data_IF_632018015654
#
_entry.id   IF_632018015654
#
_cell.length_a   1.000
_cell.length_b   1.000
_cell.length_c   1.000
_cell.angle_alpha   90.00
_cell.angle_beta   90.00
_cell.angle_gamma   90.00
#
_symmetry.space_group_name_H-M   'P 1'
#
loop_
_entity.id
_entity.type
_entity.pdbx_description
1 polymer ?
#
# COMPACT_ATOMS: atom_id res chain seq x y z
N UNK A 1 -9.22 3.79 26.47
CA UNK A 1 -10.13 3.04 26.43
C UNK A 1 -11.24 3.01 25.20
N UNK A 2 -11.42 4.03 24.45
CA UNK A 2 -12.05 4.08 23.27
C UNK A 2 -11.08 3.62 21.78
N UNK A 3 -10.23 4.01 22.12
CA UNK A 3 -9.65 3.15 20.83
C UNK A 3 -9.28 1.63 21.11
N UNK A 4 -9.05 1.28 22.53
CA UNK A 4 -9.24 -0.17 22.47
C UNK A 4 -10.65 -0.76 21.95
N UNK A 5 -11.45 -0.34 22.67
CA UNK A 5 -12.95 -0.60 21.61
C UNK A 5 -13.05 -0.57 20.41
N UNK A 6 -12.66 0.58 19.58
CA UNK A 6 -13.02 0.43 18.69
C UNK A 6 -12.13 -0.49 17.49
N UNK A 7 -10.54 -0.86 17.72
CA UNK A 7 -10.12 -2.12 17.48
C UNK A 7 -10.36 -3.37 17.73
N UNK A 8 -11.11 -3.38 18.98
CA UNK A 8 -11.64 -4.96 18.84
C UNK A 8 -13.10 -5.33 17.95
N UNK A 9 -14.01 -4.31 17.97
CA UNK A 9 -15.12 -3.84 16.78
C UNK A 9 -14.70 -4.07 15.47
N UNK A 10 -13.28 -3.45 15.04
CA UNK A 10 -12.96 -3.58 13.51
C UNK A 10 -12.31 -5.36 14.06
N UNK A 11 -11.78 -5.72 14.79
CA UNK A 11 -11.14 -6.83 14.56
C UNK A 11 -12.59 -8.12 14.98
N UNK A 12 -13.77 -8.30 15.25
CA UNK A 12 -14.73 -8.74 15.06
C UNK A 12 -15.89 -7.89 13.28
N UNK A 13 -15.79 -7.10 13.48
CA UNK A 13 -16.45 -6.74 12.29
C UNK A 13 -15.81 -6.84 10.71
N UNK A 14 -14.50 -6.80 10.51
CA UNK A 14 -14.17 -7.30 9.24
C UNK A 14 -14.28 -9.24 8.90
N UNK A 15 -14.00 -9.73 9.47
CA UNK A 15 -14.23 -11.20 9.34
C UNK A 15 -15.40 -11.62 9.03
N UNK A 16 -16.48 -10.61 9.88
CA UNK A 16 -17.94 -10.93 9.54
C UNK A 16 -18.59 -10.22 8.38
N UNK A 17 -17.93 -9.19 8.20
CA UNK A 17 -18.32 -8.54 6.78
C UNK A 17 -17.26 -9.32 5.66
N UNK A 18 -16.12 -9.53 5.62
CA UNK A 18 -15.68 -10.24 4.42
C UNK A 18 -16.67 -11.89 3.85
N UNK A 19 -16.68 -12.05 5.47
CA UNK A 19 -17.40 -13.42 5.07
C UNK A 19 -18.78 -13.14 4.81
N UNK A 20 -19.57 -12.44 5.01
CA UNK A 20 -21.20 -12.36 4.94
C UNK A 20 -20.78 -11.95 2.66
N UNK A 21 -19.76 -11.23 2.67
CA UNK A 21 -19.33 -10.62 0.96
C UNK A 21 -19.30 -12.40 0.49
N UNK A 22 -18.72 -13.44 0.98
CA UNK A 22 -18.74 -14.64 0.10
C UNK A 22 -17.50 -15.10 0.54
N UNK A 23 -16.51 -14.70 1.46
CA UNK A 23 -15.00 -15.38 2.11
C UNK A 23 -15.37 -16.25 2.66
N UNK A 24 -14.79 -17.33 2.50
CA UNK A 24 -14.65 -18.29 3.41
C UNK A 24 -14.09 -18.37 5.03
N UNK A 25 -14.54 -18.62 5.77
CA UNK A 25 -14.76 -17.69 6.98
C UNK A 25 -13.06 -17.91 7.46
N UNK A 26 -12.59 -18.90 7.41
CA UNK A 26 -11.21 -19.42 7.72
C UNK A 26 -10.51 -18.45 7.12
N UNK A 27 -10.83 -18.47 5.50
CA UNK A 27 -10.21 -17.20 5.10
C UNK A 27 -9.95 -16.16 5.46
N UNK A 28 -11.22 -15.28 5.75
CA UNK A 28 -11.46 -14.26 6.68
C UNK A 28 -10.44 -13.86 7.34
N UNK A 29 -9.97 -14.64 8.39
CA UNK A 29 -9.59 -14.93 9.36
C UNK A 29 -7.80 -14.84 9.47
N UNK A 30 -7.41 -15.65 8.15
CA UNK A 30 -6.11 -15.24 7.96
C UNK A 30 -6.04 -14.14 6.89
N UNK A 31 -7.04 -13.26 6.35
CA UNK A 31 -6.95 -12.16 5.81
C UNK A 31 -6.43 -11.14 6.70
N UNK A 32 -7.12 -11.11 7.86
CA UNK A 32 -7.36 -9.92 8.82
C UNK A 32 -5.93 -10.37 9.67
N UNK A 33 -5.38 -11.35 10.16
CA UNK A 33 -3.91 -11.54 10.29
C UNK A 33 -2.95 -10.78 9.79
N UNK A 34 -3.19 -11.44 8.34
CA UNK A 34 -1.87 -10.84 7.47
C UNK A 34 -2.11 -9.37 7.05
N UNK A 35 -3.52 -8.94 7.27
CA UNK A 35 -3.64 -7.22 7.10
C UNK A 35 -3.18 -6.58 7.69
N UNK A 36 -3.68 -7.38 9.27
CA UNK A 36 -3.13 -6.57 10.69
C UNK A 36 -1.28 -5.98 10.79
N UNK A 37 -0.85 -7.46 10.05
CA UNK A 37 0.76 -7.66 10.29
C UNK A 37 1.40 -6.42 9.06
N UNK A 38 0.75 -6.44 8.01
CA UNK A 38 0.62 -5.55 7.23
C UNK A 38 0.29 -4.02 7.70
N UNK A 39 -0.53 -3.58 8.11
CA UNK A 39 -0.81 -2.24 8.51
C UNK A 39 0.50 -2.05 9.59
N UNK A 40 0.81 -2.64 10.73
CA UNK A 40 1.93 -2.14 11.76
C UNK A 40 3.30 -2.26 10.59
N UNK A 41 3.41 -2.99 9.55
CA UNK A 41 5.00 -2.99 8.67
C UNK A 41 4.65 -1.76 8.12
N UNK A 42 3.65 -1.44 7.42
CA UNK A 42 3.78 -0.17 6.64
C UNK A 42 3.52 1.09 7.41
N UNK A 43 3.39 1.29 8.48
CA UNK A 43 3.35 2.69 9.74
C UNK A 43 4.66 2.06 9.95
N UNK A 44 5.55 1.57 9.84
CA UNK A 44 6.94 1.40 10.19
C UNK A 44 7.76 1.95 9.13
N UNK A 45 7.57 1.58 8.02
CA UNK A 45 8.31 1.69 6.50
C UNK A 45 7.92 3.05 6.46
N UNK A 46 6.93 4.00 6.70
CA UNK A 46 6.29 4.97 6.12
C UNK A 46 7.22 6.09 6.72
N UNK A 47 6.86 5.90 8.40
CA UNK A 47 7.83 6.08 9.23
C UNK A 47 9.35 6.94 8.74
N UNK A 48 9.45 6.09 8.55
CA UNK A 48 11.41 5.87 8.29
C UNK A 48 12.20 5.99 7.13
N UNK A 49 11.58 5.61 5.95
CA UNK A 49 12.57 5.70 4.45
C UNK A 49 11.44 6.80 3.38
N UNK A 50 10.38 6.36 3.16
CA UNK A 50 9.77 7.51 1.98
C UNK A 50 8.12 6.57 1.49
N UNK A 51 7.43 7.67 0.61
CA UNK A 51 6.12 7.08 0.86
C UNK A 51 5.77 5.85 -0.31
N UNK A 52 6.67 5.28 -0.18
CA UNK A 52 6.71 4.25 -1.48
C UNK A 52 7.01 2.53 -0.67
N UNK A 53 6.40 2.34 0.16
CA UNK A 53 5.84 0.86 0.72
C UNK A 53 5.70 -0.14 -0.42
N UNK A 54 6.06 -1.94 0.04
CA UNK A 54 5.61 -2.76 -0.97
C UNK A 54 4.24 -2.69 -1.35
N UNK A 55 3.34 -3.96 -2.04
CA UNK A 55 1.69 -4.16 -2.44
C UNK A 55 1.17 -5.27 -1.56
N UNK A 56 0.79 -4.68 -0.28
CA UNK A 56 0.27 -6.22 0.53
C UNK A 56 -0.97 -7.50 -0.56
N UNK A 57 -1.51 -7.07 -1.64
CA UNK A 57 -2.20 -7.65 -2.28
C UNK A 57 -1.10 -7.93 -2.95
N UNK A 58 -0.20 -7.71 -3.38
CA UNK A 58 0.92 -8.60 -4.80
C UNK A 58 1.46 -9.94 -4.26
N UNK A 59 1.77 -9.53 -2.80
CA UNK A 59 2.63 -10.31 -1.79
C UNK A 59 1.61 -12.22 -1.11
N UNK A 60 0.92 -10.81 -0.27
CA UNK A 60 -0.23 -11.93 0.52
C UNK A 60 -0.89 -13.08 -0.10
N UNK A 61 -1.02 -12.91 -1.49
CA UNK A 61 -1.85 -14.05 -2.49
C UNK A 61 -1.14 -15.04 -2.30
N UNK A 62 0.56 -15.26 -2.04
CA UNK A 62 1.44 -15.80 -2.35
C UNK A 62 1.25 -17.03 -0.98
N UNK A 63 0.24 -16.42 0.04
CA UNK A 63 0.34 -16.86 1.28
C UNK A 63 -1.35 -17.38 1.42
N UNK A 64 -1.99 -16.75 0.78
CA UNK A 64 -3.29 -17.25 0.62
C UNK A 64 -3.58 -17.94 -0.12
N UNK A 65 -3.81 -18.19 -1.32
CA UNK A 65 -3.85 -18.92 -2.34
C UNK A 65 -3.29 -20.63 -1.47
N UNK A 66 -2.40 -21.13 -1.25
CA UNK A 66 -1.56 -22.35 -0.76
C UNK A 66 -2.60 -22.34 0.49
N UNK A 67 -2.83 -21.64 1.50
CA UNK A 67 -3.87 -21.95 2.43
C UNK A 67 -5.25 -22.34 2.36
N UNK A 68 -5.88 -21.79 1.32
CA UNK A 68 -6.75 -22.03 1.26
C UNK A 68 -6.98 -23.19 0.57
N UNK A 69 -6.00 -24.03 -0.31
CA UNK A 69 -5.71 -24.84 -0.99
C UNK A 69 -5.88 -26.08 0.07
N UNK A 70 -5.01 -26.02 1.36
CA UNK A 70 -4.94 -26.66 2.34
C UNK A 70 -5.54 -27.47 2.99
N UNK A 71 -6.33 -25.99 3.07
CA UNK A 71 -7.83 -25.80 4.06
C UNK A 71 -8.86 -26.55 3.81
N UNK A 72 -8.80 -27.29 2.33
CA UNK A 72 -9.93 -27.40 1.33
C UNK A 72 -11.01 -26.36 0.86
N UNK A 73 -10.59 -25.20 0.81
CA UNK A 73 -11.54 -24.09 0.42
C UNK A 73 -11.88 -23.79 -0.90
N UNK A 74 -10.74 -24.52 -1.88
CA UNK A 74 -10.73 -24.21 -3.48
C UNK A 74 -9.89 -25.05 -3.79
N UNK A 75 -10.00 -25.62 -4.97
CA UNK A 75 -8.74 -26.56 -5.60
C UNK A 75 -7.39 -26.13 -5.65
N UNK A 76 -6.51 -27.16 -6.19
CA UNK A 76 -5.13 -26.33 -6.30
C UNK A 76 -4.96 -26.53 -7.59
N UNK A 77 -5.96 -26.73 -8.92
CA UNK A 77 -5.93 -26.69 -10.35
C UNK A 77 -6.46 -25.11 -10.93
N UNK A 78 -5.29 -24.38 -11.17
CA UNK A 78 -6.02 -23.12 -11.98
C UNK A 78 -6.26 -23.53 -13.39
N UNK A 79 -7.63 -22.24 -14.02
CA UNK A 79 -8.28 -21.27 -13.28
C UNK A 79 -8.98 -22.44 -12.48
N UNK A 80 -9.66 -21.53 -11.58
CA UNK A 80 -10.75 -21.96 -11.04
C UNK A 80 -11.88 -20.91 -10.82
N UNK A 81 -13.29 -21.83 -10.64
CA UNK A 81 -14.97 -21.36 -11.00
C UNK A 81 -15.66 -21.24 -9.09
N UNK A 82 -14.44 -21.35 -8.16
CA UNK A 82 -14.69 -21.21 -6.91
C UNK A 82 -14.86 -19.43 -6.64
N UNK A 83 -16.32 -19.36 -6.05
CA UNK A 83 -16.82 -18.20 -5.84
C UNK A 83 -16.17 -17.51 -4.34
N UNK A 84 -16.01 -18.53 -3.28
CA UNK A 84 -15.41 -17.92 -2.42
C UNK A 84 -13.94 -17.61 -2.30
N UNK A 85 -12.87 -18.34 -3.31
CA UNK A 85 -12.07 -17.66 -3.86
C UNK A 85 -11.89 -16.25 -4.48
N UNK A 86 -12.69 -15.94 -5.50
CA UNK A 86 -13.05 -14.78 -6.11
C UNK A 86 -13.41 -13.91 -5.38
N UNK A 87 -14.08 -14.05 -4.25
CA UNK A 87 -14.41 -12.81 -3.52
C UNK A 87 -13.26 -12.65 -2.52
N UNK A 88 -12.43 -13.31 -1.99
CA UNK A 88 -11.09 -13.47 -1.53
C UNK A 88 -10.14 -12.90 -1.82
N UNK A 89 -9.96 -12.77 -3.29
CA UNK A 89 -9.14 -12.74 -4.16
C UNK A 89 -9.40 -10.44 -4.86
N UNK A 90 -10.58 -10.37 -4.36
CA UNK A 90 -10.95 -9.09 -4.76
C UNK A 90 -10.95 -8.14 -3.48
N UNK A 91 -10.99 -8.98 -2.69
CA UNK A 91 -11.08 -8.34 -1.12
C UNK A 91 -9.90 -8.10 -0.56
N UNK A 92 -8.95 -8.85 -1.01
CA UNK A 92 -7.23 -8.78 -0.71
C UNK A 92 -6.72 -7.55 -2.04
N UNK A 93 -7.29 -7.51 -2.84
CA UNK A 93 -6.99 -6.34 -3.84
C UNK A 93 -7.80 -4.88 -3.44
N UNK A 94 -8.92 -4.98 -2.92
CA UNK A 94 -9.46 -3.86 -2.08
C UNK A 94 -9.02 -3.13 -1.16
N UNK A 95 -8.29 -4.27 -0.46
CA UNK A 95 -7.51 -3.37 0.91
C UNK A 95 -6.39 -3.31 0.72
N UNK A 96 -5.53 -4.03 -0.36
CA UNK A 96 -3.80 -3.89 -0.08
C UNK A 96 -3.75 -3.38 -1.77
N UNK A 97 -4.24 -2.75 -2.48
CA UNK A 97 -3.64 -2.42 -3.62
C UNK A 97 -3.13 -0.86 -3.51
N UNK A 98 -2.74 -0.16 -4.32
CA UNK A 98 -2.25 1.19 -4.50
C UNK A 98 -2.90 2.49 -3.87
N UNK A 99 -4.31 2.16 -4.13
CA UNK A 99 -5.27 3.59 -3.71
C UNK A 99 -5.33 3.42 -2.20
N UNK A 100 -6.48 2.63 -1.59
CA UNK A 100 -6.09 2.14 -0.13
C UNK A 100 -4.33 2.46 0.42
N UNK A 101 -3.53 1.48 0.00
CA UNK A 101 -2.07 2.05 0.81
C UNK A 101 -1.97 3.05 0.78
N UNK A 102 -1.89 4.44 -0.48
CA UNK A 102 -1.72 5.54 -0.80
C UNK A 102 -2.26 6.45 0.22
N UNK A 103 -3.37 6.38 0.41
CA UNK A 103 -4.89 6.94 1.32
C UNK A 103 -3.96 7.97 2.27
N UNK A 104 -4.04 9.10 2.56
CA UNK A 104 -3.85 10.04 3.30
C UNK A 104 -4.09 9.23 4.71
N UNK A 105 -5.18 8.47 5.00
CA UNK A 105 -5.53 7.55 5.51
C UNK A 105 -5.16 6.39 6.15
N UNK A 106 -4.10 5.84 5.24
CA UNK A 106 -3.11 4.75 5.42
C UNK A 106 -2.88 4.73 6.91
N UNK A 107 -2.49 3.71 7.41
CA UNK A 107 -1.77 3.30 8.50
C UNK A 107 -0.03 3.93 8.27
N UNK A 108 0.53 4.14 7.17
CA UNK A 108 1.46 4.96 6.90
C UNK A 108 1.26 6.54 7.04
N UNK A 109 0.55 6.78 6.29
CA UNK A 109 0.22 8.60 6.31
C UNK A 109 -0.28 8.91 8.08
N UNK A 110 -1.13 8.38 8.38
CA UNK A 110 -1.30 8.13 9.79
C UNK A 110 -0.02 8.24 10.95
N UNK A 111 0.64 7.79 10.77
CA UNK A 111 1.61 8.47 11.81
C UNK A 111 2.39 9.64 11.43
N UNK A 112 2.67 10.15 10.06
CA UNK A 112 2.52 11.62 9.80
C UNK A 112 1.95 12.77 10.38
N UNK A 113 0.86 12.09 10.45
CA UNK A 113 -0.86 13.16 10.43
C UNK A 113 -0.76 13.01 12.11
N UNK A 114 -0.19 12.09 12.71
CA UNK A 114 -0.33 12.15 14.30
C UNK A 114 1.19 13.02 14.67
N UNK A 115 2.31 12.79 14.02
CA UNK A 115 3.32 13.64 14.51
C UNK A 115 2.91 15.20 14.49
N UNK A 116 2.55 15.30 13.06
CA UNK A 116 2.06 16.96 12.37
C UNK A 116 1.21 17.47 13.58
N UNK A 117 -0.09 16.66 14.02
CA UNK A 117 -1.13 17.32 15.48
C UNK A 117 -0.10 17.44 16.47
N UNK A 118 0.60 16.69 16.63
CA UNK A 118 1.68 16.70 17.82
C UNK A 118 2.25 17.69 17.94
N UNK A 119 3.17 18.28 16.93
CA UNK A 119 3.94 18.88 16.86
C UNK A 119 3.18 20.28 16.74
N UNK A 120 2.37 20.58 16.23
CA UNK A 120 1.19 21.58 16.34
C UNK A 120 0.32 21.93 17.46
N UNK A 121 0.15 21.22 18.68
CA UNK A 121 -0.43 20.69 19.72
C UNK A 121 -1.85 20.62 19.42
N UNK A 122 -2.17 20.17 18.19
CA UNK A 122 -3.78 19.98 17.74
C UNK A 122 -4.45 18.80 19.04
N UNK A 123 -5.34 19.48 19.27
CA UNK A 123 -6.15 18.46 19.95
C UNK A 123 -6.33 17.44 19.57
N UNK A 124 -6.32 16.11 19.96
CA UNK A 124 -6.38 14.56 19.28
C UNK A 124 -7.78 14.93 18.99
N UNK A 125 -8.99 15.03 19.84
CA UNK A 125 -10.22 15.17 19.24
C UNK A 125 -10.85 15.73 18.29
N UNK A 126 -9.89 17.06 17.73
CA UNK A 126 -10.15 17.78 16.65
C UNK A 126 -9.37 16.66 15.22
N UNK A 127 -8.06 16.49 15.58
CA UNK A 127 -7.49 15.71 14.84
C UNK A 127 -8.09 14.01 14.16
N UNK A 128 -8.56 13.50 14.76
CA UNK A 128 -9.12 12.40 14.98
C UNK A 128 -10.67 12.79 14.55
N UNK A 129 -11.47 13.67 15.06
CA UNK A 129 -12.70 14.32 14.30
C UNK A 129 -12.46 14.72 12.54
N UNK A 130 -11.43 15.14 12.33
CA UNK A 130 -10.91 15.98 10.89
C UNK A 130 -10.57 14.97 9.96
N UNK A 131 -10.23 13.70 10.34
CA UNK A 131 -9.63 12.93 9.81
C UNK A 131 -10.71 11.41 9.45
N UNK A 132 -11.27 11.05 10.08
CA UNK A 132 -13.05 10.25 10.41
C UNK A 132 -13.28 11.28 9.70
N UNK A 133 -13.74 12.74 9.38
CA UNK A 133 -14.38 13.43 8.34
C UNK A 133 -14.15 12.95 6.87
N UNK A 134 -12.55 13.81 7.26
CA UNK A 134 -12.13 13.21 5.37
C UNK A 134 -12.27 11.90 4.89
N UNK A 135 -11.97 10.76 5.97
CA UNK A 135 -11.96 9.53 5.71
C UNK A 135 -13.93 9.38 4.46
N UNK A 136 -14.80 9.34 5.82
CA UNK A 136 -16.11 9.28 5.15
C UNK A 136 -16.40 10.18 3.91
N UNK A 137 -16.37 11.11 4.13
CA UNK A 137 -16.76 11.97 2.72
C UNK A 137 -15.80 11.99 1.57
N UNK A 138 -14.52 12.08 1.89
CA UNK A 138 -13.60 11.58 0.69
C UNK A 138 -13.66 10.61 0.01
N UNK A 139 -14.21 8.76 0.88
CA UNK A 139 -14.74 7.66 0.35
C UNK A 139 -16.09 7.90 -0.28
N UNK A 140 -16.87 8.31 0.28
CA UNK A 140 -18.05 8.54 -0.26
C UNK A 140 -18.03 9.48 -1.79
N UNK A 141 -17.05 10.37 -1.63
CA UNK A 141 -17.49 11.25 -2.98
C UNK A 141 -16.50 10.43 -3.83
N UNK A 142 -15.66 9.82 -3.74
CA UNK A 142 -14.60 9.32 -4.95
C UNK A 142 -15.60 8.08 -5.37
N UNK A 143 -16.64 7.10 -4.46
CA UNK A 143 -17.38 6.28 -4.59
C UNK A 143 -18.20 6.60 -5.46
N UNK A 144 -19.35 7.38 -5.25
CA UNK A 144 -20.46 8.12 -5.96
C UNK A 144 -19.82 8.43 -7.01
N UNK A 145 -18.88 9.26 -7.45
CA UNK A 145 -17.79 10.03 -8.67
C UNK A 145 -17.70 8.90 -9.23
N UNK A 146 -17.18 7.80 -9.03
CA UNK A 146 -16.74 6.83 -9.60
C UNK A 146 -17.90 5.40 -9.87
N UNK A 147 -18.93 5.38 -9.76
CA UNK A 147 -20.09 4.54 -9.99
C UNK A 147 -20.34 5.44 -11.13
N UNK A 148 -20.98 6.78 -10.96
CA UNK A 148 -21.80 7.39 -11.71
C UNK A 148 -20.55 7.62 -12.96
N UNK A 149 -19.22 7.78 -13.10
CA UNK A 149 -18.68 8.06 -14.27
C UNK A 149 -18.79 6.49 -14.83
N UNK A 150 -18.61 5.80 -14.35
CA UNK A 150 -18.37 4.50 -15.15
C UNK A 150 -19.78 3.98 -15.41
N UNK A 151 -20.83 4.40 -14.50
CA UNK A 151 -21.99 4.21 -15.51
C UNK A 151 -22.31 4.73 -16.87
N UNK A 152 -22.23 5.49 -16.34
CA UNK A 152 -22.45 7.34 -18.03
C UNK A 152 -21.60 6.96 -18.77
N UNK A 153 -20.13 6.83 -18.62
CA UNK A 153 -19.41 6.40 -20.06
C UNK A 153 -18.68 4.73 -20.42
N UNK A 154 -19.57 4.23 -19.46
CA UNK A 154 -18.60 2.89 -19.57
C UNK A 154 -17.65 2.54 -19.25
N UNK A 155 -16.94 1.19 -18.53
CA UNK A 155 -15.77 0.88 -17.91
C UNK A 155 -14.82 0.24 -19.18
N UNK A 156 -15.50 -0.41 -20.86
CA UNK A 156 -14.75 -0.21 -21.69
C UNK A 156 -14.45 0.29 -22.60
N UNK A 157 -14.56 1.89 -22.27
CA UNK A 157 -14.20 3.21 -23.22
C UNK A 157 -12.64 3.52 -22.23
N UNK A 158 -12.42 3.16 -21.14
CA UNK A 158 -11.53 3.57 -19.67
C UNK A 158 -10.38 2.28 -20.11
N UNK A 159 -9.47 2.03 -21.39
CA UNK A 159 -8.88 0.91 -21.09
C UNK A 159 -7.27 1.12 -19.97
N UNK A 160 -7.55 2.63 -19.50
CA UNK A 160 -6.58 2.59 -18.09
C UNK A 160 -6.31 1.95 -16.78
N UNK A 161 -6.31 2.27 -16.00
CA UNK A 161 -5.61 1.50 -15.04
C UNK A 161 -6.88 0.07 -14.13
N UNK A 162 -8.41 0.55 -14.91
CA UNK A 162 -8.77 -0.30 -15.16
C UNK A 162 -9.07 -1.97 -15.11
N UNK A 163 -8.25 -1.37 -16.76
CA UNK A 163 -7.94 -2.72 -17.09
C UNK A 163 -6.53 -3.67 -16.56
N UNK A 164 -5.69 -2.95 -16.22
CA UNK A 164 -5.01 -3.51 -15.48
C UNK A 164 -5.21 -3.93 -13.97
N UNK A 165 -6.21 -3.40 -13.36
CA UNK A 165 -6.65 -4.30 -12.13
C UNK A 165 -7.46 -5.35 -12.60
N UNK A 166 -8.21 -5.39 -13.65
CA UNK A 166 -9.06 -6.56 -14.27
C UNK A 166 -8.66 -7.85 -14.50
N UNK A 167 -7.42 -7.12 -15.52
CA UNK A 167 -6.61 -8.50 -16.00
C UNK A 167 -5.78 -8.87 -14.32
N UNK A 168 -5.34 -8.00 -13.79
CA UNK A 168 -4.17 -8.42 -12.97
C UNK A 168 -5.16 -9.95 -11.88
N UNK A 169 -6.41 -9.16 -11.56
CA UNK A 169 -7.21 -9.98 -10.93
C UNK A 169 -7.59 -11.32 -11.76
N UNK A 170 -7.85 -11.08 -12.85
CA UNK A 170 -8.23 -12.44 -13.91
C UNK A 170 -7.22 -13.38 -13.72
N UNK A 171 -5.58 -13.13 -14.03
CA UNK A 171 -4.46 -13.72 -14.56
C UNK A 171 -4.23 -14.03 -13.27
N UNK A 172 -4.77 -13.87 -11.57
CA UNK A 172 -4.70 -14.60 -10.59
C UNK A 172 -5.19 -15.69 -10.50
N UNK A 173 -5.78 -16.96 -11.23
CA UNK A 173 -5.99 -17.93 -11.58
C UNK A 173 -8.05 -17.90 -11.12
N UNK A 174 -8.60 -16.69 -11.84
CA UNK A 174 -9.94 -16.38 -11.71
C UNK A 174 -10.02 -17.15 -13.13
N UNK A 175 -9.69 -16.58 -14.60
CA UNK A 175 -9.32 -16.73 -15.56
C UNK A 175 -7.55 -17.55 -15.87
N UNK A 176 -6.97 -17.16 -15.73
CA UNK A 176 -5.83 -18.02 -15.73
C UNK A 176 -4.50 -17.86 -14.60
N UNK A 177 -3.53 -18.07 -14.74
CA UNK A 177 -2.94 -18.56 -13.54
C UNK A 177 -1.79 -17.61 -13.81
N UNK A 178 -1.09 -16.85 -14.34
CA UNK A 178 -0.37 -15.94 -14.84
C UNK A 178 0.14 -15.25 -14.09
N UNK A 179 -0.32 -15.03 -13.30
CA UNK A 179 0.21 -13.65 -12.11
C UNK A 179 0.54 -14.66 -10.91
N UNK A 180 0.54 -15.87 -10.81
CA UNK A 180 1.29 -16.88 -10.34
C UNK A 180 2.73 -17.13 -10.53
N UNK A 181 3.63 -16.29 -10.41
CA UNK A 181 5.07 -16.21 -11.06
C UNK A 181 6.27 -16.72 -10.35
N UNK A 182 5.72 -17.53 -8.94
CA UNK A 182 6.36 -18.28 -8.20
C UNK A 182 5.71 -19.73 -7.79
N UNK A 183 6.08 -20.87 -7.64
CA UNK A 183 6.19 -21.42 -6.78
C UNK A 183 5.80 -21.75 -5.68
N UNK A 184 5.14 -22.53 -4.64
CA UNK A 184 4.39 -22.39 -3.52
C UNK A 184 5.84 -22.75 -2.46
N UNK A 185 6.49 -23.78 -2.74
CA UNK A 185 7.98 -23.91 -2.06
C UNK A 185 8.55 -22.92 -2.37
N UNK A 186 8.78 -22.40 -3.60
CA UNK A 186 9.74 -20.81 -3.48
C UNK A 186 9.09 -19.58 -2.69
N UNK A 187 7.96 -19.87 -2.78
CA UNK A 187 7.33 -18.89 -1.99
C UNK A 187 7.83 -18.73 -0.46
N UNK A 188 7.41 -20.05 0.01
CA UNK A 188 7.56 -20.55 1.53
C UNK A 188 9.58 -20.16 2.01
N UNK A 189 10.75 -20.44 0.63
CA UNK A 189 11.70 -20.43 0.38
C UNK A 189 12.34 -18.53 1.11
N UNK A 190 11.59 -17.92 -0.06
CA UNK A 190 12.01 -16.67 -0.05
C UNK A 190 11.48 -16.09 1.12
N UNK A 191 10.30 -16.84 2.01
CA UNK A 191 9.91 -15.96 3.04
C UNK A 191 10.61 -16.31 4.28
N UNK A 192 11.60 -17.75 4.48
CA UNK A 192 12.28 -18.21 5.36
C UNK A 192 13.63 -16.83 5.45
N UNK A 193 13.63 -17.14 3.79
CA UNK A 193 14.83 -15.82 3.73
C UNK A 193 15.15 -14.62 4.19
N UNK A 194 13.65 -14.44 4.07
CA UNK A 194 13.47 -12.86 4.57
C UNK A 194 13.32 -12.34 5.98
N UNK A 195 12.69 -13.69 6.61
CA UNK A 195 12.53 -13.58 8.05
C UNK A 195 14.50 -13.49 8.64
N UNK A 196 14.70 -14.48 8.19
CA UNK A 196 16.22 -15.14 8.92
C UNK A 196 17.14 -13.34 8.38
N UNK A 197 16.79 -13.05 7.12
CA UNK A 197 17.78 -11.64 6.50
C UNK A 197 17.33 -10.54 7.81
N UNK A 198 15.48 -10.30 7.85
CA UNK A 198 14.93 -9.13 8.60
C UNK A 198 15.94 -9.44 10.36
N UNK A 199 15.54 -10.44 11.26
CA UNK A 199 16.31 -11.12 12.30
C UNK A 199 17.80 -10.99 12.43
N UNK A 200 18.54 -11.29 10.98
CA UNK A 200 20.27 -11.27 11.03
C UNK A 200 20.34 -9.81 11.34
N UNK A 201 19.91 -9.01 10.28
CA UNK A 201 19.88 -7.64 10.18
C UNK A 201 19.86 -6.58 11.17
N UNK A 202 18.96 -6.81 11.97
CA UNK A 202 18.28 -6.41 13.77
C UNK A 202 19.12 -6.62 14.65
N UNK A 203 20.02 -8.04 14.74
CA UNK A 203 20.59 -8.27 15.38
C UNK A 203 22.27 -7.71 15.21
N UNK A 204 22.61 -7.99 13.87
CA UNK A 204 23.71 -6.93 13.90
C UNK A 204 23.76 -5.85 14.02
N UNK A 205 22.72 -5.06 14.19
CA UNK A 205 22.74 -3.34 14.44
C UNK A 205 22.45 -3.49 16.26
N UNK A 206 22.45 -4.60 17.09
CA UNK A 206 22.44 -4.38 18.67
C UNK A 206 24.21 -4.69 18.77
N UNK A 207 24.48 -5.28 17.90
CA UNK A 207 26.10 -5.42 18.23
C UNK A 207 27.26 -4.51 17.50
N UNK A 208 26.74 -4.44 16.66
CA UNK A 208 27.51 -2.89 15.97
C UNK A 208 26.66 -1.57 15.76
N UNK A 209 26.68 -1.01 16.17
CA UNK A 209 26.05 0.52 16.14
C UNK A 209 26.48 1.31 14.70
N UNK A 210 27.53 1.12 14.08
CA UNK A 210 28.20 1.31 12.79
C UNK A 210 27.56 0.76 11.87
N UNK A 211 26.36 0.20 11.94
CA UNK A 211 26.46 -0.91 10.62
C UNK A 211 24.86 -0.43 9.77
N UNK A 212 25.74 0.07 8.64
CA UNK A 212 25.09 1.01 7.41
C UNK A 212 24.00 0.72 6.84
N UNK A 213 23.07 -0.95 6.65
CA UNK A 213 22.19 -1.26 6.13
C UNK A 213 21.13 -1.46 7.52
N UNK A 214 20.47 -0.45 6.60
CA UNK A 214 18.80 0.09 7.29
C UNK A 214 17.80 -1.17 7.17
N UNK A 215 17.26 -2.18 8.06
CA UNK A 215 16.05 -3.29 7.39
C UNK A 215 15.41 -2.73 7.19
N UNK A 216 14.70 -1.70 7.62
CA UNK A 216 13.54 -1.37 7.61
C UNK A 216 13.75 -0.40 5.52
N UNK A 217 14.74 0.14 5.69
CA UNK A 217 15.14 0.97 4.16
C UNK A 217 14.97 0.25 3.28
N UNK A 218 15.96 -1.21 3.25
CA UNK A 218 15.96 -2.41 2.40
C UNK A 218 14.55 -2.91 2.01
N UNK A 219 13.69 -2.99 2.57
CA UNK A 219 11.75 -3.48 1.90
C UNK A 219 11.73 -2.39 0.86
N UNK A 220 11.79 -1.07 1.08
CA UNK A 220 11.00 -0.62 -0.42
C UNK A 220 12.31 -0.76 -1.53
N UNK A 221 13.85 -0.62 -1.20
CA UNK A 221 15.12 -0.89 -1.93
C UNK A 221 14.51 -1.91 -3.19
N UNK A 222 14.34 -2.78 -2.22
CA UNK A 222 14.61 -4.45 -3.06
C UNK A 222 12.97 -4.26 -3.73
N UNK A 223 12.28 -3.61 -3.30
CA UNK A 223 10.49 -3.50 -4.19
C UNK A 223 10.63 -3.07 -4.99
N UNK A 224 11.00 -1.57 -5.59
CA UNK A 224 11.14 -0.75 -6.12
C UNK A 224 12.74 -0.15 -6.56
N UNK A 225 13.55 -1.38 -6.79
CA UNK A 225 14.48 -1.29 -6.73
C UNK A 225 15.17 -0.44 -8.48
N UNK A 226 14.06 -0.82 -9.20
CA UNK A 226 14.24 -0.26 -10.80
C UNK A 226 13.56 1.25 -10.58
N UNK A 227 13.19 1.77 -9.64
CA UNK A 227 12.73 3.28 -9.55
C UNK A 227 13.22 4.11 -8.78
N UNK A 228 14.26 3.13 -7.92
CA UNK A 228 15.02 4.07 -6.76
C UNK A 228 16.19 4.18 -6.79
N UNK A 229 16.74 3.19 -7.14
CA UNK A 229 18.63 3.45 -7.28
C UNK A 229 19.14 4.68 -7.84
N UNK A 230 18.76 4.66 -9.03
CA UNK A 230 19.09 6.32 -9.97
C UNK A 230 19.16 7.23 -8.90
N UNK A 231 17.44 7.92 -8.58
CA UNK A 231 17.45 9.01 -7.42
C UNK A 231 17.88 9.00 -6.32
N UNK A 232 18.15 7.39 -5.73
CA UNK A 232 18.73 7.41 -4.45
C UNK A 232 20.52 7.61 -4.78
N UNK A 233 20.84 7.68 -5.91
CA UNK A 233 22.43 8.32 -5.90
C UNK A 233 22.58 9.62 -6.59
N UNK A 234 21.37 10.31 -7.26
CA UNK A 234 21.07 11.28 -7.46
C UNK A 234 21.25 12.45 -6.10
N UNK A 235 20.59 11.99 -5.14
CA UNK A 235 19.75 12.00 -3.62
C UNK A 235 21.06 12.23 -2.67
N UNK A 236 22.12 10.91 -3.15
CA UNK A 236 23.29 10.95 -2.35
C UNK A 236 24.92 12.30 -2.55
N UNK A 237 25.06 12.13 -4.23
CA UNK A 237 25.54 13.39 -4.84
C UNK A 237 25.10 15.01 -4.16
N UNK A 238 23.96 14.72 -4.30
CA UNK A 238 23.25 16.04 -4.23
C UNK A 238 23.51 16.67 -2.80
N UNK A 239 23.36 15.78 -2.02
CA UNK A 239 23.67 15.41 -0.44
C UNK A 239 25.21 15.97 -0.10
N UNK A 240 26.17 14.84 -0.45
CA UNK A 240 27.42 15.62 -0.44
C UNK A 240 27.92 16.94 -1.14
N UNK A 241 27.61 17.02 -1.95
CA UNK A 241 27.82 18.41 -2.81
C UNK A 241 27.00 19.23 -1.44
N UNK A 242 25.87 19.63 -1.18
CA UNK A 242 25.33 20.44 -0.47
C UNK A 242 25.97 20.32 0.84
N UNK A 243 26.33 19.53 1.59
CA UNK A 243 26.86 19.28 2.85
C UNK A 243 28.27 19.82 2.75
N UNK A 244 29.03 19.57 1.42
CA UNK A 244 30.55 20.75 1.83
C UNK A 244 30.43 21.96 1.29
N UNK A 245 28.96 22.64 0.47
CA UNK A 245 28.68 23.72 0.18
C UNK A 245 28.48 24.45 1.34
N UNK A 246 27.58 24.29 1.69
CA UNK A 246 27.18 25.14 3.50
C UNK A 246 27.06 24.27 4.35
N UNK A 247 27.57 23.01 4.94
CA UNK A 247 27.74 22.91 6.06
C UNK A 247 26.72 22.00 6.71
N UNK A 248 26.37 20.69 7.72
CA UNK A 248 25.97 19.78 7.84
C UNK A 248 24.66 20.85 8.81
N UNK A 249 24.55 21.60 9.16
CA UNK A 249 24.25 22.75 10.25
C UNK A 249 22.84 23.04 9.55
N UNK A 250 23.37 24.09 8.13
CA UNK A 250 22.62 25.06 7.12
C UNK A 250 21.98 23.99 6.49
N UNK A 251 22.51 22.56 6.15
CA UNK A 251 21.40 21.52 5.32
C UNK A 251 20.78 21.11 5.96
N UNK A 252 20.77 21.03 7.26
CA UNK A 252 19.54 20.48 8.03
C UNK A 252 18.18 21.24 8.06
N UNK A 253 18.89 22.83 8.38
CA UNK A 253 18.23 23.74 8.53
C UNK A 253 17.06 24.51 7.55
N UNK A 254 17.87 24.02 6.63
CA UNK A 254 17.51 24.62 4.97
C UNK A 254 17.14 23.54 3.96
N UNK A 255 17.82 22.25 3.76
CA UNK A 255 17.44 21.48 3.10
C UNK A 255 15.99 20.43 2.83
N UNK A 256 16.07 20.08 4.55
CA UNK A 256 15.32 18.95 5.03
C UNK A 256 13.65 19.90 5.28
N UNK A 257 13.42 21.13 5.25
CA UNK A 257 12.40 21.49 5.47
C UNK A 257 11.72 21.35 3.61
N UNK A 258 12.37 21.95 2.91
CA UNK A 258 12.35 21.86 1.79
C UNK A 258 12.05 20.21 1.07
N UNK A 259 12.70 19.56 1.46
CA UNK A 259 12.74 18.08 1.28
C UNK A 259 10.68 17.71 1.65
N UNK A 260 11.45 18.02 2.79
CA UNK A 260 9.77 17.80 3.55
C UNK A 260 8.49 18.36 2.81
N UNK A 261 8.75 19.50 2.91
CA UNK A 261 7.69 19.88 2.07
C UNK A 261 7.07 19.89 0.77
N UNK A 262 8.66 19.52 -0.32
CA UNK A 262 8.23 18.91 -1.54
C UNK A 262 7.40 17.25 -1.33
N UNK A 263 8.09 16.90 -0.89
CA UNK A 263 7.23 15.25 -0.28
C UNK A 263 6.02 15.38 0.36
N UNK A 264 5.71 16.05 1.21
CA UNK A 264 4.27 16.18 1.53
C UNK A 264 3.36 16.83 0.43
N UNK A 265 4.00 18.35 0.12
CA UNK A 265 3.28 19.12 -1.17
C UNK A 265 3.77 18.76 -2.22
N UNK A 266 4.39 17.15 -2.53
CA UNK A 266 4.09 16.87 -3.75
C UNK A 266 2.56 16.32 -4.52
N UNK A 267 1.90 16.05 -3.64
CA UNK A 267 0.62 16.53 -4.02
C UNK A 267 0.16 17.33 -4.92
N UNK A 268 0.62 18.58 -5.49
CA UNK A 268 0.35 19.59 -5.85
C UNK A 268 0.95 19.46 -7.36
N UNK A 269 1.96 18.84 -7.37
CA UNK A 269 2.78 18.86 -9.13
C UNK A 269 2.39 17.33 -9.36
N UNK A 270 1.79 16.50 -8.54
CA UNK A 270 0.76 15.46 -9.09
C UNK A 270 -0.09 15.45 -10.00
N UNK A 271 -1.02 17.10 -9.36
CA UNK A 271 -1.91 16.98 -10.52
C UNK A 271 -1.67 17.39 -11.71
N UNK A 272 -0.42 17.54 -12.19
CA UNK A 272 0.10 18.54 -13.65
C UNK A 272 0.19 17.22 -14.81
N UNK A 273 0.30 15.75 -14.44
CA UNK A 273 0.00 14.78 -14.98
C UNK A 273 -0.96 14.28 -15.62
N UNK A 274 -1.86 14.33 -14.21
CA UNK A 274 -3.21 13.41 -14.50
C UNK A 274 -4.00 14.59 -14.73
N UNK A 275 -4.04 16.18 -14.61
CA UNK A 275 -4.30 17.25 -15.34
C UNK A 275 -4.42 17.00 -16.72
N UNK A 276 -3.34 17.12 -17.39
CA UNK A 276 -2.95 16.95 -18.48
C UNK A 276 -3.23 15.71 -19.47
N UNK A 277 -2.96 14.32 -18.76
CA UNK A 277 -3.79 13.42 -19.58
C UNK A 277 -5.59 13.44 -19.52
N UNK A 278 -6.36 14.20 -18.55
CA UNK A 278 -7.49 14.37 -18.49
C UNK A 278 -7.96 15.08 -20.02
N UNK A 279 -7.45 16.47 -19.94
CA UNK A 279 -7.67 17.35 -21.28
C UNK A 279 -7.44 17.11 -22.43
N UNK A 280 -6.04 15.90 -22.78
CA UNK A 280 -5.31 15.91 -23.51
C UNK A 280 -6.21 14.59 -23.89
N UNK A 281 -6.36 13.47 -23.07
CA UNK A 281 -6.69 12.14 -23.47
C UNK A 281 -7.87 11.56 -23.33
N UNK A 282 -8.45 12.13 -21.89
CA UNK A 282 -9.41 11.64 -21.12
C UNK A 282 -10.93 12.03 -22.47
N UNK A 283 -10.90 13.20 -21.66
CA UNK A 283 -12.03 14.32 -22.11
C UNK A 283 -12.36 14.27 -23.76
N UNK A 284 -11.01 14.09 -24.43
CA UNK A 284 -11.15 14.22 -26.12
C UNK A 284 -11.53 12.52 -26.12
N UNK A 285 -11.37 11.68 -26.03
CA UNK A 285 -11.81 10.29 -25.87
C UNK A 285 -13.10 10.51 -25.57
N UNK A 286 -13.75 10.56 -24.74
CA UNK A 286 -14.72 10.57 -24.32
C UNK A 286 -15.99 11.49 -24.83
N UNK A 287 -15.71 12.59 -25.86
CA UNK A 287 -16.08 13.63 -26.80
C UNK A 287 -15.66 13.04 -28.07
N UNK A 288 -15.33 12.53 -28.40
CA UNK A 288 -15.09 12.00 -30.00
C UNK A 288 -16.43 10.66 -30.09
N UNK A 289 -17.23 10.71 -29.11
CA UNK A 289 -18.22 9.55 -29.03
C UNK A 289 -19.57 10.38 -29.89
#
# INVERSE_FOLDING_TARGET
KTMAAGLVVMLIFLPIFWTASGVPFIISILILITYFLWLVADARVMSEVWWHDPTYWFYVFYWIYPAGVGLGQWPATLPTTSTGRLVAEQTVSAIGNWIPRHSPMGAGFTTQYYYVARKTKTSIKDAVTMYMTTAILGSFVAIVFAVWFYNFYGMSKNPGYNSYFTSYTCQKGVLTGEALTLPADQVAIWSIIGFILAFALYWIRTIFPGFIINPVALIPSLWLMEFMWLAGIIALIVKYVLVKAMGPAKFESVVIPIAAGLALGSGLFVWVGPLYKLFTVVIPRLAAV
#
